data_IF_124189750813
#
_entry.id   IF_124189750813
#
_cell.length_a   1.000
_cell.length_b   1.000
_cell.length_c   1.000
_cell.angle_alpha   90.00
_cell.angle_beta   90.00
_cell.angle_gamma   90.00
#
_symmetry.space_group_name_H-M   'P 1'
#
loop_
_entity.id
_entity.type
_entity.pdbx_description
1 polymer ?
#
# COMPACT_ATOMS: atom_id res chain seq x y z
N UNK A 1 4.43 -18.71 -12.48
CA UNK A 1 3.72 -18.11 -13.34
C UNK A 1 4.58 -16.64 -13.57
N UNK A 2 4.89 -15.87 -12.31
CA UNK A 2 5.76 -14.72 -12.20
C UNK A 2 6.93 -14.18 -13.04
N UNK A 3 7.78 -15.69 -12.23
CA UNK A 3 9.14 -16.02 -13.05
C UNK A 3 9.46 -15.61 -14.96
N UNK A 4 8.43 -16.44 -15.34
CA UNK A 4 8.16 -16.81 -16.82
C UNK A 4 7.34 -15.12 -17.27
N UNK A 5 6.98 -14.49 -16.93
CA UNK A 5 6.54 -13.11 -16.97
C UNK A 5 7.59 -12.26 -17.04
N UNK A 6 8.54 -11.78 -15.98
CA UNK A 6 9.60 -11.65 -15.80
C UNK A 6 10.70 -11.64 -16.72
N UNK A 7 10.45 -13.07 -17.57
CA UNK A 7 11.61 -13.56 -18.63
C UNK A 7 11.43 -12.84 -19.54
N UNK A 8 9.81 -13.39 -20.11
CA UNK A 8 8.65 -12.23 -21.24
C UNK A 8 8.85 -10.68 -21.32
N UNK A 9 8.79 -10.28 -20.20
CA UNK A 9 8.94 -8.94 -20.48
C UNK A 9 10.63 -8.64 -20.82
N UNK A 10 11.68 -9.31 -19.74
CA UNK A 10 12.65 -8.85 -20.58
C UNK A 10 13.41 -8.89 -21.46
N UNK A 11 13.15 -10.01 -22.55
CA UNK A 11 12.98 -10.25 -23.94
C UNK A 11 12.33 -9.30 -24.75
N UNK A 12 11.59 -8.90 -24.69
CA UNK A 12 10.92 -7.73 -25.13
C UNK A 12 11.39 -6.41 -24.80
N UNK A 13 12.45 -6.38 -24.04
CA UNK A 13 13.46 -5.47 -24.02
C UNK A 13 14.61 -5.18 -24.90
N UNK A 14 15.03 -6.37 -25.54
CA UNK A 14 15.98 -6.89 -26.00
C UNK A 14 16.98 -7.72 -25.05
N UNK A 15 16.72 -8.27 -23.79
CA UNK A 15 17.72 -8.83 -22.92
C UNK A 15 17.64 -10.14 -23.45
N UNK A 16 18.78 -10.84 -24.06
CA UNK A 16 18.45 -12.51 -24.71
C UNK A 16 18.87 -13.15 -23.40
N UNK A 17 17.48 -13.68 -23.12
CA UNK A 17 17.51 -14.81 -21.75
C UNK A 17 18.25 -16.18 -22.18
N UNK A 18 18.83 -16.93 -21.91
CA UNK A 18 18.99 -17.82 -22.15
C UNK A 18 18.39 -18.99 -20.86
N UNK A 19 18.29 -20.14 -21.15
CA UNK A 19 17.79 -21.20 -19.61
C UNK A 19 18.99 -20.98 -18.89
N UNK A 20 18.54 -21.48 -17.89
CA UNK A 20 18.96 -21.10 -16.26
C UNK A 20 18.06 -21.92 -14.98
N UNK A 21 18.89 -22.35 -14.38
CA UNK A 21 18.02 -23.30 -13.09
C UNK A 21 18.37 -22.14 -11.71
N UNK A 22 17.17 -21.98 -11.26
CA UNK A 22 16.75 -21.32 -10.42
C UNK A 22 16.08 -21.61 -8.55
N UNK A 23 17.27 -21.58 -7.59
CA UNK A 23 15.91 -21.28 -6.33
C UNK A 23 15.74 -20.31 -5.58
N UNK A 24 14.95 -19.91 -5.22
CA UNK A 24 14.59 -18.80 -4.72
C UNK A 24 13.76 -19.12 -3.45
N UNK A 25 14.00 -18.45 -1.99
CA UNK A 25 13.42 -18.08 -0.77
C UNK A 25 13.35 -16.67 -0.17
N UNK A 26 12.69 -17.15 1.13
CA UNK A 26 12.16 -15.35 1.30
C UNK A 26 11.09 -15.64 2.38
N UNK A 27 11.25 -14.59 2.83
CA UNK A 27 10.33 -14.44 4.31
C UNK A 27 9.40 -13.74 4.27
N UNK A 28 9.13 -12.88 3.24
CA UNK A 28 7.51 -11.91 2.94
C UNK A 28 6.49 -13.28 2.90
N UNK A 29 5.99 -12.84 4.33
CA UNK A 29 4.48 -13.65 4.10
C UNK A 29 3.55 -13.21 3.15
N UNK A 30 3.16 -14.92 2.10
CA UNK A 30 2.52 -14.74 1.40
C UNK A 30 0.72 -14.16 1.92
N UNK A 31 -0.15 -13.25 1.16
CA UNK A 31 -1.24 -12.98 1.22
C UNK A 31 -1.31 -12.05 2.70
N UNK A 32 -0.99 -11.44 3.27
CA UNK A 32 -0.33 -10.44 4.56
C UNK A 32 -0.70 -9.07 4.25
N UNK A 33 -0.65 -9.31 2.54
CA UNK A 33 -0.47 -7.63 2.55
C UNK A 33 0.80 -7.15 2.32
N UNK A 34 2.08 -7.47 1.97
CA UNK A 34 3.34 -7.14 2.26
C UNK A 34 3.97 -7.04 0.98
N UNK A 35 2.92 -7.27 -0.50
CA UNK A 35 3.78 -7.21 -1.42
C UNK A 35 4.49 -8.46 -1.91
N UNK A 36 4.05 -9.70 -1.50
CA UNK A 36 5.26 -10.52 -1.63
C UNK A 36 5.24 -11.24 -3.38
N UNK A 37 4.42 -10.46 -3.78
CA UNK A 37 4.32 -10.62 -5.50
C UNK A 37 5.47 -9.68 -6.23
N UNK A 38 5.47 -8.71 -5.84
CA UNK A 38 6.02 -7.27 -5.99
C UNK A 38 7.76 -7.82 -5.62
N UNK A 39 8.03 -8.61 -4.64
CA UNK A 39 9.37 -8.77 -4.35
C UNK A 39 9.28 -9.69 -5.05
N UNK A 40 8.79 -10.81 -5.43
CA UNK A 40 9.25 -11.91 -6.23
C UNK A 40 9.64 -11.25 -7.31
N UNK A 41 8.83 -10.45 -8.37
CA UNK A 41 9.23 -9.98 -9.39
C UNK A 41 10.43 -8.91 -10.15
N UNK A 42 10.76 -8.31 -8.77
CA UNK A 42 11.52 -7.17 -8.37
C UNK A 42 12.80 -8.12 -8.27
N UNK A 43 12.90 -9.23 -7.20
CA UNK A 43 14.16 -10.13 -7.31
C UNK A 43 14.13 -10.99 -8.37
N UNK A 44 13.61 -11.22 -9.14
CA UNK A 44 13.80 -12.11 -10.82
C UNK A 44 13.93 -10.92 -11.99
N UNK A 45 13.48 -9.88 -11.46
CA UNK A 45 14.04 -8.55 -12.65
C UNK A 45 15.32 -8.16 -12.03
N UNK A 46 15.84 -7.99 -10.86
CA UNK A 46 17.39 -7.61 -10.63
C UNK A 46 18.06 -8.76 -11.27
N UNK A 47 17.97 -9.74 -10.85
CA UNK A 47 18.73 -11.09 -10.86
C UNK A 47 18.97 -11.04 -13.17
N UNK A 48 17.57 -11.51 -13.69
CA UNK A 48 17.93 -11.00 -14.89
C UNK A 48 18.73 -10.29 -16.00
N UNK A 49 18.34 -8.54 -15.22
CA UNK A 49 19.20 -7.90 -15.52
C UNK A 49 20.69 -8.14 -15.22
N UNK A 50 21.17 -8.30 -14.02
CA UNK A 50 22.67 -8.95 -14.09
C UNK A 50 22.91 -10.23 -14.57
N UNK A 51 22.36 -11.53 -14.55
CA UNK A 51 22.42 -12.68 -15.46
C UNK A 51 22.86 -12.20 -16.92
N UNK A 52 21.90 -11.36 -17.36
CA UNK A 52 22.11 -11.09 -19.20
C UNK A 52 21.79 -10.19 -19.60
N UNK A 53 21.46 -9.36 -18.62
CA UNK A 53 21.22 -7.69 -19.13
C UNK A 53 22.49 -6.57 -19.22
N UNK A 54 23.53 -7.05 -18.73
CA UNK A 54 24.94 -6.35 -18.17
C UNK A 54 24.30 -4.92 -17.25
N UNK A 55 23.55 -5.62 -16.67
CA UNK A 55 22.63 -4.07 -15.37
C UNK A 55 22.20 -3.07 -16.67
N UNK A 56 22.59 -3.02 -17.81
CA UNK A 56 21.99 -2.00 -18.55
C UNK A 56 20.32 -1.64 -18.24
N UNK A 57 19.37 -1.97 -17.53
CA UNK A 57 18.35 -1.59 -16.89
C UNK A 57 18.41 -1.05 -15.74
N UNK A 58 17.78 -0.05 -15.85
CA UNK A 58 18.15 1.22 -14.40
C UNK A 58 16.59 0.69 -13.80
N UNK A 59 16.63 1.14 -12.41
CA UNK A 59 15.94 0.88 -11.60
C UNK A 59 14.34 0.93 -11.46
N UNK A 60 14.03 1.87 -12.59
CA UNK A 60 12.75 2.63 -12.66
C UNK A 60 12.29 1.86 -13.68
N UNK A 61 12.94 1.45 -14.71
CA UNK A 61 12.42 0.41 -15.47
C UNK A 61 12.19 -0.89 -14.59
N UNK A 62 13.06 -1.74 -13.91
CA UNK A 62 12.79 -2.92 -12.72
C UNK A 62 11.70 -3.11 -12.21
N UNK A 63 11.31 -1.69 -11.55
CA UNK A 63 9.81 -1.60 -11.13
C UNK A 63 9.04 -1.22 -11.86
N UNK A 64 8.93 -1.14 -13.48
CA UNK A 64 7.71 -0.92 -14.55
C UNK A 64 7.62 -2.04 -14.66
N UNK A 65 8.61 -3.45 -14.87
CA UNK A 65 8.64 -4.45 -15.17
C UNK A 65 7.92 -5.42 -14.35
N UNK A 66 7.97 -5.23 -12.74
CA UNK A 66 6.96 -5.88 -12.39
C UNK A 66 5.26 -5.35 -12.07
N UNK A 67 5.24 -3.98 -12.13
CA UNK A 67 3.92 -3.39 -12.30
C UNK A 67 3.00 -4.51 -13.73
N UNK A 68 3.62 -4.09 -14.78
CA UNK A 68 3.73 -5.02 -16.49
C UNK A 68 3.08 -6.14 -15.78
N UNK A 69 4.04 -7.10 -14.90
CA UNK A 69 3.53 -8.52 -14.89
C UNK A 69 1.89 -8.62 -14.00
N UNK A 70 2.19 -7.71 -12.88
CA UNK A 70 1.02 -7.68 -12.05
C UNK A 70 -0.51 -7.13 -12.99
N UNK A 71 -0.31 -6.29 -14.67
CA UNK A 71 -1.31 -5.61 -15.09
C UNK A 71 -1.34 -6.71 -16.38
N UNK A 72 -0.36 -7.60 -16.92
CA UNK A 72 -1.01 -7.86 -18.38
C UNK A 72 -0.74 -9.53 -18.09
N UNK A 73 -0.50 -9.86 -16.74
CA UNK A 73 -0.71 -11.82 -16.68
C UNK A 73 -1.54 -11.78 -15.05
N UNK A 74 -1.78 -11.04 -14.48
CA UNK A 74 -2.65 -11.42 -13.03
C UNK A 74 -3.36 -10.46 -13.36
N UNK A 75 -3.67 -9.78 -14.24
CA UNK A 75 -5.14 -8.86 -14.34
C UNK A 75 -5.63 -7.87 -13.24
N UNK A 76 -4.59 -7.66 -12.72
CA UNK A 76 -4.54 -6.49 -11.13
C UNK A 76 -3.80 -5.25 -11.94
N UNK A 77 -4.67 -4.36 -11.97
CA UNK A 77 -4.32 -3.13 -12.48
C UNK A 77 -4.64 -1.88 -11.28
N UNK A 78 -2.66 -2.58 -10.55
CA UNK A 78 -2.20 -2.23 -9.91
C UNK A 78 -1.65 -0.79 -9.28
N UNK A 79 -1.26 -0.02 -9.21
CA UNK A 79 -0.43 0.78 -9.11
C UNK A 79 1.23 0.67 -9.29
N UNK A 80 2.15 1.96 -8.89
CA UNK A 80 3.22 1.07 -8.77
C UNK A 80 4.18 0.72 -7.89
N UNK A 81 3.21 1.54 -6.67
CA UNK A 81 4.14 1.21 -4.92
C UNK A 81 5.06 0.55 -4.91
N UNK A 82 4.76 -1.07 -4.54
CA UNK A 82 5.03 -2.14 -4.26
C UNK A 82 5.97 -2.56 -5.03
N UNK A 83 6.01 -2.32 -6.12
CA UNK A 83 7.40 -2.41 -6.88
C UNK A 83 8.35 -1.44 -7.04
N UNK A 84 7.69 -0.29 -6.77
CA UNK A 84 9.04 1.10 -6.23
C UNK A 84 9.54 0.95 -5.04
N UNK A 85 8.30 0.01 -3.81
CA UNK A 85 9.59 0.61 -2.82
C UNK A 85 10.32 -1.06 -2.42
N UNK A 86 9.95 -2.05 -3.13
CA UNK A 86 10.63 -3.03 -3.37
C UNK A 86 12.39 -2.90 -3.68
N UNK A 87 12.36 -2.30 -4.80
CA UNK A 87 13.57 -1.34 -6.05
C UNK A 87 14.62 -0.31 -5.36
N UNK A 88 13.21 0.58 -4.57
CA UNK A 88 14.07 1.40 -4.17
C UNK A 88 14.15 1.80 -2.70
N UNK A 89 13.64 1.01 -1.59
CA UNK A 89 13.88 0.51 -0.41
C UNK A 89 15.19 1.29 0.29
N UNK A 90 15.22 1.93 1.49
CA UNK A 90 16.32 2.26 2.21
C UNK A 90 16.09 2.22 3.66
N UNK A 91 17.34 1.36 3.81
CA UNK A 91 17.26 1.17 5.54
C UNK A 91 17.26 2.58 6.05
N UNK A 92 16.38 2.82 7.49
CA UNK A 92 16.04 4.10 8.20
C UNK A 92 15.33 4.95 7.23
N UNK A 93 14.54 4.63 6.05
CA UNK A 93 13.64 6.03 5.41
C UNK A 93 12.59 5.17 5.16
N UNK A 94 12.02 6.04 5.16
CA UNK A 94 10.18 6.08 3.96
C UNK A 94 10.80 6.40 2.67
N UNK A 95 9.76 6.24 1.59
CA UNK A 95 9.47 7.03 0.50
C UNK A 95 7.81 7.42 0.51
N UNK A 96 8.37 8.68 -0.09
CA UNK A 96 7.00 9.63 -0.54
C UNK A 96 7.15 9.62 -2.34
N UNK A 97 6.46 9.05 -2.91
CA UNK A 97 6.50 8.46 -4.15
C UNK A 97 5.45 9.41 -4.71
N UNK A 98 5.92 10.14 -5.94
CA UNK A 98 4.89 10.54 -6.73
C UNK A 98 4.29 9.57 -7.95
N UNK A 99 3.31 9.15 -7.98
CA UNK A 99 3.19 7.69 -8.54
C UNK A 99 2.88 8.37 -10.09
N UNK A 100 2.64 9.63 -10.38
CA UNK A 100 2.30 10.17 -11.66
C UNK A 100 3.84 10.23 -12.42
N UNK A 101 4.74 11.25 -11.56
CA UNK A 101 5.74 11.58 -12.47
C UNK A 101 7.39 10.72 -11.94
N UNK A 102 7.11 9.67 -11.43
CA UNK A 102 7.95 8.58 -10.45
C UNK A 102 8.93 9.76 -10.05
N UNK A 103 8.80 10.68 -9.39
CA UNK A 103 9.23 11.67 -8.19
C UNK A 103 9.29 10.74 -7.01
N UNK A 104 10.29 10.91 -6.07
CA UNK A 104 10.39 10.47 -5.38
C UNK A 104 11.53 10.94 -4.10
N UNK A 105 11.06 11.12 -2.91
CA UNK A 105 11.93 11.67 -1.79
C UNK A 105 12.06 10.61 -0.81
N UNK A 106 13.42 10.55 0.05
CA UNK A 106 13.35 9.74 1.42
C UNK A 106 13.29 10.63 2.59
N UNK A 107 12.12 10.08 3.23
CA UNK A 107 12.14 11.17 5.09
C UNK A 107 12.82 10.05 5.57
N UNK A 108 13.60 10.18 6.96
CA UNK A 108 14.09 9.59 8.19
C UNK A 108 12.70 9.17 8.65
N UNK A 109 13.39 7.29 9.26
CA UNK A 109 12.48 6.77 10.07
C UNK A 109 13.73 6.13 10.39
N UNK A 110 13.87 6.33 11.91
CA UNK A 110 14.56 5.98 12.56
C UNK A 110 13.82 6.40 14.44
N UNK A 111 12.28 5.57 14.73
CA UNK A 111 11.81 5.83 15.36
C UNK A 111 12.27 5.21 17.10
N UNK A 112 13.18 6.09 17.40
CA UNK A 112 14.02 5.45 18.76
C UNK A 112 12.79 5.23 19.85
N UNK A 113 13.38 4.65 20.52
CA UNK A 113 11.93 4.01 21.44
C UNK A 113 10.12 3.04 20.73
N UNK A 114 10.32 3.00 19.74
CA UNK A 114 8.85 1.96 19.17
C UNK A 114 9.36 1.01 18.01
N UNK A 115 8.74 0.20 17.62
CA UNK A 115 8.58 -0.37 16.63
C UNK A 115 7.78 -0.57 15.85
N UNK A 116 7.71 -1.21 14.94
CA UNK A 116 6.61 -1.24 13.87
C UNK A 116 6.45 -3.08 13.71
N UNK A 117 5.28 -2.83 14.26
CA UNK A 117 4.91 -4.28 14.56
C UNK A 117 3.46 -4.38 13.79
N UNK A 118 3.60 -5.60 12.67
CA UNK A 118 2.77 -6.32 11.63
C UNK A 118 1.58 -6.69 12.36
N UNK A 119 0.24 -7.00 12.24
CA UNK A 119 -0.51 -8.07 12.82
C UNK A 119 -1.44 -8.10 11.43
N UNK A 120 -0.80 -9.49 11.58
CA UNK A 120 -2.11 -10.52 10.14
C UNK A 120 -3.52 -10.83 10.89
N UNK A 121 -4.84 -10.56 10.83
CA UNK A 121 -5.63 -10.63 10.73
C UNK A 121 -6.15 -12.31 10.37
N UNK A 122 -5.20 -13.03 9.12
CA UNK A 122 -5.22 -14.45 8.57
C UNK A 122 -6.56 -14.35 7.60
N UNK A 123 -7.15 -12.93 7.44
CA UNK A 123 -8.29 -12.55 6.34
C UNK A 123 -7.64 -12.85 4.93
N UNK A 124 -8.11 -13.64 4.16
CA UNK A 124 -7.28 -13.83 3.01
C UNK A 124 -8.38 -13.11 1.85
N UNK A 125 -7.26 -12.27 0.60
CA UNK A 125 -8.53 -11.59 -0.14
C UNK A 125 -8.77 -12.09 -1.12
N UNK A 126 -9.84 -13.12 -1.04
CA UNK A 126 -10.72 -14.09 -2.15
C UNK A 126 -11.74 -13.01 -3.40
N UNK A 127 -11.78 -11.70 -3.00
CA UNK A 127 -12.37 -10.76 -3.84
C UNK A 127 -11.89 -9.32 -3.79
N UNK A 128 -10.24 -9.38 -3.80
CA UNK A 128 -9.40 -8.54 -3.73
C UNK A 128 -9.96 -7.80 -4.64
N UNK A 129 -9.68 -8.13 -6.14
CA UNK A 129 -9.15 -7.66 -7.47
C UNK A 129 -10.55 -6.98 -7.89
N UNK A 130 -11.68 -7.31 -7.79
CA UNK A 130 -12.74 -6.99 -8.24
C UNK A 130 -13.25 -6.04 -7.07
N UNK A 131 -13.02 -5.99 -5.95
CA UNK A 131 -13.45 -4.83 -5.41
C UNK A 131 -12.47 -3.53 -5.75
N UNK A 132 -11.20 -3.58 -5.50
CA UNK A 132 -9.74 -2.43 -6.20
C UNK A 132 -10.65 -1.79 -7.17
N UNK A 133 -11.22 -2.74 -8.20
CA UNK A 133 -11.13 -2.03 -8.96
C UNK A 133 -12.70 -0.93 -9.19
N UNK A 134 -13.37 -1.38 -8.80
CA UNK A 134 -14.27 -0.28 -8.13
C UNK A 134 -14.45 0.68 -7.49
N UNK A 135 -13.30 0.66 -6.49
CA UNK A 135 -12.77 1.93 -6.04
C UNK A 135 -11.99 2.47 -6.95
N UNK A 136 -11.52 2.11 -7.71
CA UNK A 136 -10.81 2.55 -9.07
C UNK A 136 -11.92 3.62 -10.07
N UNK A 137 -12.68 2.17 -10.29
CA UNK A 137 -14.30 3.12 -11.12
C UNK A 137 -14.75 4.43 -10.05
N UNK A 138 -14.82 4.52 -8.71
CA UNK A 138 -15.31 5.10 -8.06
C UNK A 138 -14.38 6.33 -7.77
N UNK A 139 -13.31 6.47 -8.19
CA UNK A 139 -11.97 7.50 -8.45
C UNK A 139 -11.97 8.47 -9.64
N UNK A 140 -12.72 7.04 -10.80
CA UNK A 140 -12.51 7.83 -12.36
C UNK A 140 -13.88 8.49 -12.49
N UNK A 141 -15.24 7.96 -11.76
CA UNK A 141 -16.14 8.68 -11.93
C UNK A 141 -16.60 9.73 -11.21
N UNK A 142 -15.11 10.49 -10.52
CA UNK A 142 -15.49 11.76 -9.09
C UNK A 142 -14.42 12.39 -10.26
N UNK A 143 -13.57 12.16 -10.65
CA UNK A 143 -13.04 12.68 -11.95
C UNK A 143 -14.14 13.62 -12.96
N UNK A 144 -14.32 12.44 -13.71
CA UNK A 144 -14.88 12.84 -14.89
C UNK A 144 -16.09 14.02 -14.59
N UNK A 145 -17.19 13.85 -13.36
CA UNK A 145 -17.81 14.39 -12.81
C UNK A 145 -17.71 15.70 -12.56
N UNK A 146 -16.27 16.17 -11.74
CA UNK A 146 -15.41 17.85 -11.36
C UNK A 146 -15.22 18.06 -13.04
N UNK A 147 -14.62 17.46 -13.85
CA UNK A 147 -14.32 17.69 -14.97
C UNK A 147 -15.10 18.47 -16.31
N UNK A 148 -16.28 18.19 -15.53
CA UNK A 148 -17.65 19.18 -16.42
C UNK A 148 -17.31 20.86 -16.05
N UNK A 149 -17.11 21.08 -15.10
CA UNK A 149 -16.59 22.38 -14.50
C UNK A 149 -15.04 22.96 -14.27
N UNK A 150 -13.98 21.44 -14.25
CA UNK A 150 -12.92 21.92 -14.17
C UNK A 150 -12.00 21.16 -15.44
N UNK A 151 -12.36 21.26 -16.45
CA UNK A 151 -11.49 20.83 -17.44
C UNK A 151 -10.16 20.21 -17.74
N UNK A 152 -9.54 21.06 -16.80
CA UNK A 152 -8.45 21.06 -16.58
C UNK A 152 -7.79 19.74 -15.57
N UNK A 153 -8.73 19.26 -14.71
CA UNK A 153 -8.63 18.09 -13.34
C UNK A 153 -8.29 16.38 -14.92
N UNK A 154 -7.05 16.11 -14.54
CA UNK A 154 -6.79 14.44 -15.05
C UNK A 154 -7.09 13.89 -13.67
N UNK A 155 -6.88 13.81 -12.73
CA UNK A 155 -7.03 12.94 -11.67
C UNK A 155 -7.14 13.53 -10.30
N UNK A 156 -7.50 12.55 -9.21
CA UNK A 156 -7.80 12.85 -8.27
C UNK A 156 -7.44 13.77 -6.98
N UNK A 157 -6.48 13.62 -7.51
CA UNK A 157 -5.07 14.63 -6.77
C UNK A 157 -5.05 16.31 -7.45
N UNK A 158 -5.21 16.55 -8.67
CA UNK A 158 -5.85 17.93 -8.83
C UNK A 158 -7.13 18.27 -8.46
N UNK A 159 -7.80 17.66 -7.83
CA UNK A 159 -9.26 18.18 -7.17
C UNK A 159 -9.20 18.52 -5.96
N UNK A 160 -9.66 19.57 -5.39
CA UNK A 160 -10.07 20.14 -4.23
C UNK A 160 -11.13 19.69 -3.33
N UNK A 161 -11.40 19.99 -2.34
CA UNK A 161 -12.95 19.40 -1.99
C UNK A 161 -13.99 20.34 -1.97
N UNK A 162 -13.45 21.60 -2.70
CA UNK A 162 -14.34 22.95 -3.19
C UNK A 162 -14.77 22.40 -4.71
N UNK A 163 -14.07 22.22 -4.92
CA UNK A 163 -14.51 21.02 -6.85
C UNK A 163 -15.33 19.88 -6.63
N UNK A 164 -14.91 19.26 -5.63
CA UNK A 164 -15.80 17.79 -5.77
C UNK A 164 -17.07 18.46 -5.14
N UNK A 165 -17.61 19.11 -4.15
CA UNK A 165 -18.14 19.73 -3.57
C UNK A 165 -19.67 20.13 -4.73
N UNK A 166 -18.84 21.21 -5.70
CA UNK A 166 -19.34 21.88 -6.69
C UNK A 166 -19.95 20.37 -7.59
N UNK A 167 -19.47 19.39 -7.68
CA UNK A 167 -19.81 18.25 -8.76
C UNK A 167 -20.81 17.29 -7.81
N UNK A 168 -20.93 17.49 -6.49
CA UNK A 168 -22.02 16.60 -5.60
C UNK A 168 -23.39 16.48 -6.29
N UNK A 169 -23.93 16.95 -7.22
CA UNK A 169 -24.89 16.85 -7.47
C UNK A 169 -25.02 16.02 -8.93
N UNK A 170 -24.00 15.74 -9.03
CA UNK A 170 -23.41 14.89 -10.65
C UNK A 170 -22.92 13.89 -10.33
N UNK A 171 -22.19 13.44 -8.82
CA UNK A 171 -21.92 12.44 -8.81
C UNK A 171 -22.71 10.94 -7.27
N UNK A 172 -22.28 9.75 -7.42
CA UNK A 172 -23.34 8.74 -6.85
C UNK A 172 -22.62 9.62 -5.38
N UNK A 173 -23.64 9.28 -3.92
CA UNK A 173 -23.10 9.36 -2.42
C UNK A 173 -21.58 8.61 -2.53
N UNK A 174 -21.65 7.42 -2.91
CA UNK A 174 -20.95 6.48 -2.99
C UNK A 174 -19.40 6.74 -3.09
N UNK A 175 -19.51 7.30 -4.68
CA UNK A 175 -18.46 7.62 -5.13
C UNK A 175 -17.66 9.08 -4.60
N UNK A 176 -18.80 9.59 -4.57
CA UNK A 176 -18.51 11.28 -3.34
C UNK A 176 -17.39 11.06 -2.21
N UNK A 177 -18.39 9.98 -1.14
CA UNK A 177 -17.13 9.45 -0.25
C UNK A 177 -16.27 8.84 0.00
N UNK A 178 -15.50 8.35 -1.35
CA UNK A 178 -14.76 7.76 -1.62
C UNK A 178 -13.47 8.58 -2.30
N UNK A 179 -14.16 9.78 -3.41
CA UNK A 179 -13.08 10.83 -3.41
C UNK A 179 -12.79 11.49 -2.19
N UNK A 180 -14.02 12.08 -1.57
CA UNK A 180 -13.66 13.03 -0.78
C UNK A 180 -12.27 12.00 0.19
N UNK A 181 -12.16 10.45 0.68
CA UNK A 181 -11.60 9.77 1.64
C UNK A 181 -9.81 10.44 0.56
N UNK A 182 -9.91 9.90 -1.08
CA UNK A 182 -8.54 10.03 -1.52
C UNK A 182 -8.46 11.92 -1.57
N UNK A 183 -8.65 12.20 -1.17
CA UNK A 183 -8.61 13.46 -1.28
C UNK A 183 -7.69 13.81 0.21
N UNK A 184 -8.38 13.06 0.68
CA UNK A 184 -7.48 14.13 2.52
C UNK A 184 -6.62 12.91 2.53
N UNK A 185 -6.47 12.00 2.06
CA UNK A 185 -5.35 10.99 1.94
C UNK A 185 -4.14 11.74 1.36
N UNK A 186 -4.66 12.28 0.68
CA UNK A 186 -3.25 12.77 -0.29
C UNK A 186 -2.63 14.07 0.84
N UNK A 187 -3.44 14.37 1.27
CA UNK A 187 -2.85 16.05 2.44
C UNK A 187 -2.28 15.23 3.58
N UNK A 188 -2.75 13.89 4.29
CA UNK A 188 -2.09 13.24 4.83
C UNK A 188 -0.73 12.59 4.54
N UNK A 189 -0.64 12.28 3.29
CA UNK A 189 0.63 12.02 3.28
C UNK A 189 1.74 13.06 3.51
N UNK A 190 1.37 14.30 3.09
CA UNK A 190 2.12 15.80 3.23
C UNK A 190 1.96 15.97 5.10
N UNK A 191 1.17 15.57 5.64
CA UNK A 191 1.47 15.91 7.05
C UNK A 191 2.59 14.71 7.64
N UNK A 192 2.35 13.87 7.21
CA UNK A 192 2.88 12.32 7.67
C UNK A 192 4.51 13.23 7.31
N UNK A 193 4.91 13.58 6.18
CA UNK A 193 6.58 13.33 5.42
C UNK A 193 6.84 14.71 6.58
N UNK A 194 5.61 16.27 7.13
CA UNK A 194 6.77 16.94 7.80
C UNK A 194 6.72 16.73 9.74
N UNK A 195 5.60 15.53 9.82
CA UNK A 195 6.05 14.92 10.87
C UNK A 195 7.23 14.08 11.30
N UNK A 196 7.55 13.49 9.98
CA UNK A 196 8.67 12.49 10.09
C UNK A 196 9.69 13.31 10.13
N UNK A 197 10.08 14.40 9.23
CA UNK A 197 11.03 15.46 9.49
C UNK A 197 11.29 16.16 10.67
N UNK A 198 10.34 16.23 11.68
CA UNK A 198 10.23 16.91 12.69
C UNK A 198 10.61 15.91 13.70
N UNK A 199 10.58 13.90 13.52
CA UNK A 199 10.52 13.25 14.52
C UNK A 199 9.02 13.29 15.18
N UNK A 200 8.66 13.86 14.72
CA UNK A 200 6.89 13.51 15.73
C UNK A 200 5.95 12.61 15.48
N UNK A 201 6.50 11.55 16.17
CA UNK A 201 5.71 9.86 15.82
C UNK A 201 4.65 9.57 16.37
N UNK A 202 4.25 10.83 17.86
CA UNK A 202 2.69 10.75 17.90
C UNK A 202 1.88 11.52 16.52
N UNK A 203 2.22 12.60 15.97
CA UNK A 203 1.50 12.95 14.55
C UNK A 203 1.31 12.20 13.72
N UNK A 204 2.17 10.75 13.64
CA UNK A 204 2.24 9.85 12.59
C UNK A 204 1.65 8.91 13.01
N UNK A 205 1.30 8.23 14.21
CA UNK A 205 0.18 7.88 14.82
C UNK A 205 -1.04 7.99 14.73
N UNK A 206 -1.17 9.50 14.96
CA UNK A 206 -2.38 9.66 15.15
C UNK A 206 -3.16 9.93 13.12
N UNK A 207 -2.14 10.13 12.64
CA UNK A 207 -2.46 10.29 11.12
C UNK A 207 -2.71 8.72 10.79
N UNK A 208 -1.96 7.54 11.13
CA UNK A 208 -2.26 6.58 10.78
C UNK A 208 -3.66 5.92 11.47
N UNK A 209 -4.12 6.44 12.24
CA UNK A 209 -6.23 6.04 12.82
C UNK A 209 -6.74 6.90 12.03
N UNK A 210 -6.26 7.97 11.32
CA UNK A 210 -6.84 9.08 10.46
C UNK A 210 -7.32 7.91 9.19
N UNK A 211 -6.22 7.75 9.09
CA UNK A 211 -5.97 7.06 7.70
C UNK A 211 -7.08 5.63 7.62
N UNK A 212 -7.06 4.73 9.03
CA UNK A 212 -7.65 3.67 9.18
C UNK A 212 -9.47 3.89 9.44
N UNK A 213 -9.55 5.08 9.60
CA UNK A 213 -11.34 5.39 10.04
C UNK A 213 -11.81 5.63 8.31
N UNK A 214 -10.59 6.63 7.95
CA UNK A 214 -10.96 6.80 6.19
C UNK A 214 -11.11 5.87 5.61
N UNK A 215 -10.16 4.50 5.43
CA UNK A 215 -10.07 3.26 4.62
C UNK A 215 -11.49 2.66 5.57
N UNK A 216 -11.63 2.43 6.82
CA UNK A 216 -12.92 1.77 6.88
C UNK A 216 -14.21 2.77 6.42
N UNK A 217 -14.36 3.12 6.92
CA UNK A 217 -15.90 3.94 6.76
C UNK A 217 -16.50 4.46 5.40
N UNK A 218 -15.32 5.46 4.89
CA UNK A 218 -15.58 6.31 3.91
C UNK A 218 -14.86 5.21 2.57
N UNK A 219 -13.61 4.70 2.67
CA UNK A 219 -13.64 3.86 1.27
C UNK A 219 -13.95 2.44 1.54
N UNK A 220 -14.38 1.80 2.05
CA UNK A 220 -14.84 0.95 2.48
C UNK A 220 -13.46 -0.35 2.15
N UNK A 221 -12.74 -0.63 2.61
CA UNK A 221 -11.86 -1.05 2.35
C UNK A 221 -11.06 -2.27 3.46
N UNK A 222 -11.51 -1.62 4.81
CA UNK A 222 -11.29 -2.64 5.73
C UNK A 222 -12.07 -3.78 5.83
N UNK A 223 -11.86 -4.44 6.91
CA UNK A 223 -13.15 -6.07 7.70
C UNK A 223 -12.89 -5.73 8.70
N UNK A 224 -13.90 -7.01 9.35
CA UNK A 224 -14.05 -6.63 10.82
C UNK A 224 -12.92 -7.10 11.51
N UNK A 225 -12.19 -7.97 11.27
CA UNK A 225 -10.64 -8.15 11.84
C UNK A 225 -9.77 -7.26 11.41
N UNK A 226 -9.67 -6.41 10.62
CA UNK A 226 -9.26 -4.78 10.92
C UNK A 226 -9.07 -4.10 11.77
N UNK A 227 -10.59 -3.90 11.61
CA UNK A 227 -11.15 -2.91 12.46
C UNK A 227 -11.06 -3.27 14.01
N UNK A 228 -11.31 -4.51 14.47
CA UNK A 228 -11.18 -4.98 15.81
C UNK A 228 -9.76 -4.66 16.21
N UNK A 229 -8.63 -4.97 15.23
CA UNK A 229 -7.14 -4.90 15.01
C UNK A 229 -6.71 -3.57 15.62
N UNK A 230 -7.50 -2.81 14.99
CA UNK A 230 -7.34 -1.57 15.17
C UNK A 230 -8.26 -0.65 16.41
N UNK A 231 -9.01 -1.20 16.85
CA UNK A 231 -9.37 -0.63 17.92
C UNK A 231 -9.23 -1.37 18.72
N UNK A 232 -8.27 -2.39 19.08
CA UNK A 232 -7.59 -2.95 20.05
C UNK A 232 -6.49 -2.14 20.33
N UNK A 233 -5.98 -2.04 19.10
CA UNK A 233 -4.35 -1.26 19.23
C UNK A 233 -4.53 0.11 19.86
N UNK A 234 -5.71 0.86 19.55
CA UNK A 234 -5.88 2.18 20.48
C UNK A 234 -6.66 1.99 21.86
N UNK A 235 -7.33 0.79 22.25
CA UNK A 235 -7.74 0.53 23.48
C UNK A 235 -5.87 0.35 24.42
N UNK A 236 -5.38 -0.44 23.44
CA UNK A 236 -4.15 -1.01 23.98
C UNK A 236 -2.73 0.55 24.39
N UNK A 237 -3.43 1.96 23.99
CA UNK A 237 -2.49 3.04 23.83
C UNK A 237 -1.47 2.59 23.11
N UNK A 238 -1.40 1.87 21.52
CA UNK A 238 -0.51 1.93 20.66
C UNK A 238 -0.65 3.44 20.14
N UNK A 239 0.32 3.93 19.58
CA UNK A 239 0.96 5.35 19.48
C UNK A 239 -0.38 5.59 17.96
N UNK A 240 -0.18 4.64 16.69
CA UNK A 240 -0.59 4.38 15.27
C UNK A 240 -0.71 3.36 14.65
N UNK A 241 -2.21 2.97 14.32
CA UNK A 241 -2.39 1.62 13.71
C UNK A 241 -3.42 1.94 12.67
N UNK A 242 -3.19 1.26 11.44
CA UNK A 242 -3.85 1.18 10.12
C UNK A 242 -4.02 -0.37 9.01
N UNK A 243 -4.55 -0.39 8.49
CA UNK A 243 -4.59 -1.11 7.59
C UNK A 243 -3.31 -1.17 6.54
N UNK A 244 -2.76 -1.88 6.47
CA UNK A 244 -1.42 -2.26 5.25
C UNK A 244 -2.33 -2.55 3.97
N UNK A 245 -1.58 -1.37 3.17
CA UNK A 245 -1.73 -1.74 1.41
C UNK A 245 -2.89 -1.36 0.92
N UNK A 246 -3.74 -2.31 0.18
CA UNK A 246 -5.22 -2.25 -0.61
C UNK A 246 -5.98 -2.34 0.71
N UNK A 247 -5.83 -3.08 1.80
CA UNK A 247 -7.19 -3.73 2.65
C UNK A 247 -7.85 -4.59 2.17
N UNK A 248 -9.14 -4.83 2.31
CA UNK A 248 -9.98 -6.04 2.16
C UNK A 248 -9.36 -8.01 3.15
N UNK A 249 -8.46 -7.34 4.12
CA UNK A 249 -7.70 -8.67 4.90
C UNK A 249 -6.35 -8.07 5.06
N UNK A 250 -5.60 -9.07 5.23
CA UNK A 250 -4.17 -8.73 5.61
C UNK A 250 -3.60 -7.96 6.80
N UNK A 251 -2.83 -7.59 6.94
CA UNK A 251 -2.11 -7.00 8.23
C UNK A 251 -2.66 -5.42 8.83
N UNK A 252 -2.85 -5.31 10.04
CA UNK A 252 -2.28 -3.75 10.18
C UNK A 252 -0.86 -3.53 10.49
N UNK A 253 -0.95 -2.45 10.30
CA UNK A 253 0.85 -1.95 10.81
C UNK A 253 0.80 -1.06 12.06
N UNK A 254 1.44 -1.37 12.95
CA UNK A 254 1.17 -0.50 14.50
C UNK A 254 2.74 0.02 14.72
N UNK A 255 2.54 1.29 14.97
CA UNK A 255 3.67 2.45 15.56
C UNK A 255 3.83 2.06 17.24
N UNK A 256 4.37 1.15 18.05
CA UNK A 256 4.08 0.25 18.83
C UNK A 256 5.29 0.95 19.74
N UNK A 257 5.00 2.07 21.25
CA UNK A 257 6.17 2.19 22.61
C UNK A 257 6.65 0.64 22.73
N UNK A 258 8.12 0.73 22.73
CA UNK A 258 8.82 -0.47 22.63
C UNK A 258 8.47 -1.23 24.78
N UNK A 259 7.89 -0.30 25.38
CA UNK A 259 7.28 -0.83 27.16
C UNK A 259 5.91 -0.97 26.32
N UNK A 260 5.14 -1.42 25.37
CA UNK A 260 3.61 -1.21 25.29
C UNK A 260 3.80 -2.83 24.58
N UNK A 261 4.87 -3.03 23.55
CA UNK A 261 4.83 -4.20 23.22
C UNK A 261 4.58 -5.68 23.60
N UNK A 262 5.18 -6.19 24.49
CA UNK A 262 4.47 -7.68 24.84
C UNK A 262 2.96 -7.67 25.14
N UNK A 263 2.30 -6.44 26.11
CA UNK A 263 1.14 -6.42 26.47
C UNK A 263 0.57 -6.10 25.06
N UNK A 264 0.86 -5.27 24.25
CA UNK A 264 0.30 -5.62 23.08
C UNK A 264 -0.02 -6.73 21.95
N UNK A 265 1.04 -7.17 22.02
CA UNK A 265 1.20 -8.61 21.34
C UNK A 265 0.43 -9.71 22.48
N UNK A 266 0.31 -9.93 23.50
CA UNK A 266 -0.51 -10.63 24.11
C UNK A 266 -1.96 -10.37 23.91
N UNK A 267 -2.31 -9.33 24.65
CA UNK A 267 -3.75 -9.06 24.10
C UNK A 267 -4.30 -9.42 22.96
N UNK A 268 -3.35 -8.80 21.78
CA UNK A 268 -3.95 -9.00 20.09
C UNK A 268 -4.03 -10.41 20.17
N UNK A 269 -3.53 -11.43 20.41
CA UNK A 269 -3.33 -12.66 20.02
C UNK A 269 -4.80 -13.54 20.92
N UNK A 270 -4.80 -13.10 22.50
CA UNK A 270 -5.84 -13.82 23.17
C UNK A 270 -7.44 -13.29 22.62
N UNK A 271 -7.48 -11.83 22.82
CA UNK A 271 -8.88 -11.20 22.38
C UNK A 271 -9.10 -11.30 21.21
N UNK A 272 -8.28 -11.14 19.91
CA UNK A 272 -8.54 -11.99 18.58
C UNK A 272 -9.37 -13.32 18.87
N UNK A 273 -8.67 -14.21 19.24
CA UNK A 273 -8.80 -15.91 19.73
C UNK A 273 -10.53 -15.82 19.87
N UNK A 274 -10.12 -15.21 21.12
CA UNK A 274 -11.50 -14.69 21.84
C UNK A 274 -13.14 -14.95 20.72
N UNK A 275 -12.54 -13.89 20.03
CA UNK A 275 -13.58 -12.82 19.55
C UNK A 275 -13.95 -13.85 17.86
N UNK A 276 -12.73 -14.38 17.48
CA UNK A 276 -12.40 -14.78 15.98
C UNK A 276 -12.13 -16.68 15.88
N UNK A 277 -11.96 -16.93 16.93
CA UNK A 277 -11.80 -18.78 17.20
C UNK A 277 -10.50 -18.95 16.17
N UNK A 278 -9.62 -18.55 16.20
CA UNK A 278 -8.38 -18.12 15.68
C UNK A 278 -7.44 -17.04 16.40
N UNK A 279 -5.85 -17.45 15.78
CA UNK A 279 -4.99 -16.61 16.66
C UNK A 279 -4.52 -15.21 15.20
N UNK A 280 -3.82 -14.53 15.68
CA UNK A 280 -3.67 -13.22 14.43
C UNK A 280 -1.89 -14.12 14.20
N UNK A 281 -1.23 -13.67 13.63
CA UNK A 281 -0.14 -13.83 13.30
C UNK A 281 0.87 -12.75 13.28
#
# INVERSE_FOLDING_TARGET
VGSEMCIRDRIKRGVDVKGFDTAFAGDVPLGAGMSSSAALESTYAYALNDLFGDNKIDKFELAKVGQSTEHNYCGVNCGIMDQFASVFGKKGSLIRLDCRSLEYQYFPFDPQGYRLVLVDSVVKHELASSAYNKRRQSCEAAVAAVQKKHPHVEFLRDVTMGMLEEAKADISAEDYMRAEYVIEEIQRVLDVCDALEKGDYETVGQKMYETHHGMSKLYEVSCEELDFLNDLAFDCGVTGSRVMGGGFGGCTINLVKNELYETFISTAKERFKEKFGRSPK
#
